data_IF_299399446198
#
_entry.id   IF_299399446198
#
_cell.length_a   1.000
_cell.length_b   1.000
_cell.length_c   1.000
_cell.angle_alpha   90.00
_cell.angle_beta   90.00
_cell.angle_gamma   90.00
#
_symmetry.space_group_name_H-M   'P 1'
#
loop_
_entity.id
_entity.type
_entity.pdbx_description
1 polymer ?
#
# COMPACT_ATOMS: atom_id res chain seq x y z
N UNK A 1 -20.00 8.52 8.27
CA UNK A 1 -20.00 8.78 6.93
C UNK A 1 -18.41 8.72 6.79
N UNK A 2 -18.24 8.16 5.19
CA UNK A 2 -16.26 7.60 5.27
C UNK A 2 -16.08 8.48 5.41
N UNK A 3 -14.39 8.00 4.77
CA UNK A 3 -13.25 9.43 4.87
C UNK A 3 -13.21 9.90 3.19
N UNK A 4 -13.70 9.34 1.86
CA UNK A 4 -13.97 9.78 0.86
C UNK A 4 -15.15 10.93 1.16
N UNK A 5 -16.20 10.35 1.80
CA UNK A 5 -17.71 11.44 1.27
C UNK A 5 -16.70 12.82 1.96
N UNK A 6 -16.32 12.66 3.33
CA UNK A 6 -16.03 13.69 3.90
C UNK A 6 -15.33 14.98 3.03
N UNK A 7 -13.80 14.02 2.25
CA UNK A 7 -13.51 14.67 1.27
C UNK A 7 -14.20 15.57 0.43
N UNK A 8 -14.88 14.36 -0.09
CA UNK A 8 -15.93 14.89 -1.49
C UNK A 8 -16.61 16.03 -1.12
N UNK A 9 -17.26 15.55 -0.26
CA UNK A 9 -18.54 17.11 0.73
C UNK A 9 -18.18 18.27 0.80
N UNK A 10 -16.59 18.18 1.37
CA UNK A 10 -15.52 19.55 1.88
C UNK A 10 -15.07 19.88 0.35
N UNK A 11 -14.86 19.41 -0.66
CA UNK A 11 -14.16 19.65 -1.89
C UNK A 11 -15.79 20.65 -2.67
N UNK A 12 -16.65 19.77 -2.71
CA UNK A 12 -18.33 20.58 -3.03
C UNK A 12 -18.39 21.64 -2.48
N UNK A 13 -18.13 21.86 -0.98
CA UNK A 13 -18.48 23.25 -0.07
C UNK A 13 -17.76 24.41 -0.80
N UNK A 14 -16.21 24.20 -0.92
CA UNK A 14 -15.27 25.56 -1.24
C UNK A 14 -16.11 25.87 -2.43
N UNK A 15 -16.30 24.62 -3.54
CA UNK A 15 -16.81 25.10 -4.97
C UNK A 15 -18.24 25.96 -4.82
N UNK A 16 -19.34 25.33 -3.93
CA UNK A 16 -20.28 26.10 -3.92
C UNK A 16 -20.11 27.35 -3.19
N UNK A 17 -19.13 27.76 -2.57
CA UNK A 17 -19.16 29.10 -1.70
C UNK A 17 -18.19 29.61 -2.27
N UNK A 18 -17.94 29.61 -3.66
CA UNK A 18 -16.89 30.01 -4.53
C UNK A 18 -15.80 30.49 -4.04
N UNK A 19 -15.25 29.79 -2.91
CA UNK A 19 -13.75 29.79 -2.95
C UNK A 19 -12.77 29.28 -3.39
N UNK A 20 -13.40 28.07 -4.56
CA UNK A 20 -12.61 27.79 -5.51
C UNK A 20 -13.56 27.75 -6.93
N UNK A 21 -13.34 28.39 -7.87
CA UNK A 21 -13.81 28.22 -9.12
C UNK A 21 -14.11 26.54 -9.50
N UNK A 22 -15.23 25.76 -10.33
CA UNK A 22 -14.81 24.22 -10.65
C UNK A 22 -13.71 23.92 -11.37
N UNK A 23 -13.34 25.27 -12.02
CA UNK A 23 -12.03 24.74 -13.48
C UNK A 23 -10.95 24.43 -12.30
N UNK A 24 -10.37 25.75 -11.07
CA UNK A 24 -9.26 25.43 -10.49
C UNK A 24 -9.54 24.19 -9.51
N UNK A 25 -10.64 23.57 -9.24
CA UNK A 25 -10.72 22.61 -8.28
C UNK A 25 -10.20 21.19 -9.15
N UNK A 26 -10.87 21.21 -10.68
CA UNK A 26 -10.31 20.46 -11.58
C UNK A 26 -8.91 20.51 -11.78
N UNK A 27 -8.28 21.44 -11.88
CA UNK A 27 -6.67 21.78 -11.90
C UNK A 27 -5.75 21.34 -10.68
N UNK A 28 -6.52 21.12 -9.77
CA UNK A 28 -5.95 20.60 -8.36
C UNK A 28 -5.30 19.30 -8.24
N UNK A 29 -6.41 18.68 -8.84
CA UNK A 29 -6.13 17.17 -8.98
C UNK A 29 -4.90 16.53 -9.50
N UNK A 30 -3.91 15.98 -9.52
CA UNK A 30 -2.72 15.24 -10.01
C UNK A 30 -3.49 14.00 -10.85
N UNK A 31 -3.14 14.35 -12.14
CA UNK A 31 -3.76 13.26 -12.53
C UNK A 31 -2.42 12.13 -13.06
N UNK A 32 -1.31 12.45 -12.57
CA UNK A 32 -0.10 11.02 -12.53
C UNK A 32 -0.53 10.16 -11.00
N UNK A 33 -0.83 11.03 -9.58
CA UNK A 33 -1.26 10.19 -8.78
C UNK A 33 -2.46 9.59 -9.03
N UNK A 34 -3.50 10.22 -9.12
CA UNK A 34 -4.72 9.14 -9.86
C UNK A 34 -4.56 7.99 -10.21
N UNK A 35 -3.55 8.24 -11.56
CA UNK A 35 -3.42 7.25 -12.81
C UNK A 35 -2.79 6.08 -12.24
N UNK A 36 -1.62 5.92 -11.20
CA UNK A 36 -1.14 5.42 -10.31
C UNK A 36 -1.61 4.96 -9.65
N UNK A 37 -2.50 5.34 -8.27
CA UNK A 37 -3.07 4.98 -7.64
C UNK A 37 -4.30 3.28 -7.98
N UNK A 38 -4.72 3.81 -8.98
CA UNK A 38 -5.71 3.14 -9.54
C UNK A 38 -5.07 1.71 -10.67
N UNK A 39 -3.39 2.01 -11.17
CA UNK A 39 -2.67 1.31 -11.83
C UNK A 39 -2.07 0.23 -10.92
N UNK A 40 -1.82 0.30 -9.67
CA UNK A 40 -1.33 -0.20 -8.49
C UNK A 40 -2.77 -0.80 -7.81
N UNK A 41 -3.48 -0.36 -7.80
CA UNK A 41 -5.19 -0.93 -7.42
C UNK A 41 -5.14 -2.17 -8.80
N UNK A 42 -5.17 -2.22 -9.72
CA UNK A 42 -5.25 -2.79 -10.50
C UNK A 42 -4.31 -4.13 -10.65
N UNK A 43 -2.92 -3.75 -10.39
CA UNK A 43 -1.71 -4.66 -10.20
C UNK A 43 -2.21 -5.51 -9.00
N UNK A 44 -2.54 -4.92 -7.80
CA UNK A 44 -2.29 -5.84 -6.84
C UNK A 44 -3.87 -6.73 -6.81
N UNK A 45 -4.79 -7.04 -7.47
CA UNK A 45 -5.74 -7.07 -7.80
C UNK A 45 -5.79 -8.41 -8.66
N UNK A 46 -5.26 -8.34 -9.89
CA UNK A 46 -4.16 -9.67 -10.71
C UNK A 46 -3.02 -10.32 -10.05
N UNK A 47 -2.71 -9.93 -8.86
CA UNK A 47 -1.95 -10.81 -7.86
C UNK A 47 -2.32 -11.34 -7.17
N UNK A 48 -3.80 -10.96 -6.77
CA UNK A 48 -4.49 -11.43 -5.60
C UNK A 48 -5.60 -12.26 -5.94
N UNK A 49 -5.85 -12.36 -7.49
CA UNK A 49 -6.74 -13.03 -8.32
C UNK A 49 -5.61 -14.36 -8.67
N UNK A 50 -4.80 -14.38 -8.75
CA UNK A 50 -3.22 -15.01 -9.30
C UNK A 50 -3.27 -16.21 -8.53
N UNK A 51 -3.86 -15.67 -7.01
CA UNK A 51 -2.75 -16.04 -6.30
C UNK A 51 -1.50 -16.14 -5.24
N UNK A 52 -1.05 -14.92 -5.63
CA UNK A 52 0.35 -14.38 -5.18
C UNK A 52 0.60 -15.04 -4.08
N UNK A 53 -0.38 -13.57 -2.91
CA UNK A 53 -0.03 -13.25 -1.57
C UNK A 53 -0.41 -14.73 -0.62
N UNK A 54 -1.66 -15.36 -1.18
CA UNK A 54 -1.32 -17.12 -0.65
C UNK A 54 0.09 -17.87 -0.31
N UNK A 55 0.42 -17.48 -2.00
CA UNK A 55 1.76 -18.62 -1.95
C UNK A 55 3.08 -18.15 -1.48
N UNK A 56 2.99 -16.50 -1.31
CA UNK A 56 4.11 -16.07 -1.23
C UNK A 56 3.97 -16.29 0.88
N UNK A 57 2.87 -15.87 1.25
CA UNK A 57 2.48 -16.17 2.83
C UNK A 57 3.26 -17.83 3.25
N UNK A 58 2.63 -18.89 2.53
CA UNK A 58 2.84 -19.92 2.80
C UNK A 58 4.63 -20.48 2.44
N UNK A 59 5.09 -19.53 1.44
CA UNK A 59 6.35 -19.91 0.46
C UNK A 59 6.95 -19.07 2.26
N UNK A 60 6.72 -18.19 2.94
CA UNK A 60 7.75 -17.56 4.01
C UNK A 60 7.72 -18.40 5.74
N UNK A 61 6.13 -18.77 5.66
CA UNK A 61 6.38 -19.51 6.96
C UNK A 61 6.91 -20.65 6.79
N UNK A 62 6.98 -21.43 6.01
CA UNK A 62 7.97 -22.91 5.34
C UNK A 62 9.36 -22.38 6.29
N UNK A 63 9.47 -20.60 6.03
CA UNK A 63 11.15 -21.07 7.07
C UNK A 63 11.84 -20.87 7.88
N UNK A 64 10.29 -21.05 8.61
CA UNK A 64 10.80 -21.46 10.60
C UNK A 64 9.42 -22.15 10.98
N UNK A 65 9.98 -22.71 12.16
CA UNK A 65 8.78 -23.86 12.74
C UNK A 65 8.87 -23.37 14.36
N UNK A 66 9.76 -22.18 14.58
CA UNK A 66 9.17 -21.15 15.89
C UNK A 66 8.47 -20.70 15.84
N UNK A 67 7.89 -19.88 16.92
CA UNK A 67 6.77 -19.04 17.45
C UNK A 67 7.73 -17.72 16.75
N UNK A 68 8.78 -17.24 17.62
CA UNK A 68 9.88 -16.25 17.16
C UNK A 68 10.11 -16.28 16.05
N UNK A 69 10.50 -17.26 15.43
CA UNK A 69 11.03 -16.88 13.64
C UNK A 69 9.69 -16.67 12.65
N UNK A 70 8.80 -17.29 13.40
CA UNK A 70 7.41 -16.45 12.35
C UNK A 70 7.30 -15.12 12.93
N UNK A 71 7.47 -14.61 13.98
CA UNK A 71 6.88 -13.76 14.27
C UNK A 71 8.22 -12.72 13.60
N UNK A 72 9.33 -12.78 13.28
CA UNK A 72 10.34 -12.23 12.40
C UNK A 72 9.88 -12.47 11.10
N UNK A 73 9.57 -13.46 10.87
CA UNK A 73 9.26 -14.02 9.25
C UNK A 73 8.32 -13.47 8.79
N UNK A 74 7.13 -12.92 9.60
CA UNK A 74 5.52 -12.65 9.20
C UNK A 74 6.31 -10.66 9.46
N UNK A 75 6.67 -10.50 10.20
CA UNK A 75 7.55 -8.85 10.22
C UNK A 75 8.22 -8.20 9.07
N UNK A 76 9.19 -9.17 9.06
CA UNK A 76 10.12 -8.65 7.91
C UNK A 76 9.53 -8.93 6.50
N UNK A 77 8.67 -10.63 6.17
CA UNK A 77 7.85 -10.61 4.88
C UNK A 77 7.24 -9.92 4.23
N UNK A 78 6.48 -9.15 5.23
CA UNK A 78 5.02 -8.58 5.36
C UNK A 78 5.64 -7.29 5.07
N UNK A 79 6.53 -6.79 5.86
CA UNK A 79 6.96 -5.27 5.62
C UNK A 79 7.85 -5.14 4.42
N UNK A 80 8.18 -6.11 3.78
CA UNK A 80 9.11 -6.11 2.14
C UNK A 80 8.15 -5.78 0.95
N UNK A 81 6.68 -7.25 1.16
CA UNK A 81 5.74 -6.78 0.35
C UNK A 81 5.01 -5.52 0.27
N UNK A 82 4.92 -5.37 1.70
CA UNK A 82 4.36 -3.96 1.70
C UNK A 82 5.08 -2.74 1.47
N UNK A 83 6.27 -2.31 1.33
CA UNK A 83 7.02 -1.96 0.54
C UNK A 83 7.31 -1.93 -1.05
N UNK A 84 6.47 -2.67 -1.32
CA UNK A 84 6.38 -2.68 -3.42
C UNK A 84 4.82 -3.28 -3.23
N UNK A 85 3.80 -2.99 -2.75
CA UNK A 85 2.41 -2.99 -2.92
C UNK A 85 1.50 -2.73 -1.34
N UNK A 86 0.25 -2.53 -2.13
CA UNK A 86 -0.48 -1.54 -1.23
C UNK A 86 -0.60 -1.91 0.24
N UNK A 87 0.02 -1.14 1.45
CA UNK A 87 -0.35 -1.77 2.48
C UNK A 87 -1.55 -2.31 3.17
N UNK A 88 -2.99 -1.85 2.54
CA UNK A 88 -4.46 -2.02 2.86
C UNK A 88 -4.77 -3.60 2.05
N UNK A 89 -3.80 -3.93 1.20
CA UNK A 89 -4.02 -4.77 0.59
C UNK A 89 -2.98 -6.15 1.07
N UNK A 90 -2.16 -5.93 1.72
CA UNK A 90 -1.36 -7.21 2.43
C UNK A 90 -2.04 -7.40 4.17
N UNK A 91 -2.31 -6.37 4.62
CA UNK A 91 -3.31 -6.03 5.85
C UNK A 91 -4.43 -7.41 5.88
N UNK A 92 -5.41 -6.97 4.22
CA UNK A 92 -6.43 -7.48 4.22
C UNK A 92 -6.66 -8.88 3.94
N UNK A 93 -5.61 -9.38 3.25
CA UNK A 93 -5.46 -10.59 2.98
C UNK A 93 -4.48 -11.55 3.67
N UNK A 94 -3.61 -10.99 4.63
CA UNK A 94 -2.58 -11.97 5.53
C UNK A 94 -3.65 -12.18 6.72
N UNK A 95 -4.41 -11.20 6.91
CA UNK A 95 -5.77 -10.99 8.43
C UNK A 95 -6.13 -12.49 8.36
N UNK A 96 -6.40 -13.11 7.36
CA UNK A 96 -7.55 -13.81 7.97
C UNK A 96 -6.56 -14.90 7.42
N UNK A 97 -5.85 -15.37 6.82
CA UNK A 97 -4.60 -16.01 6.53
C UNK A 97 -4.15 -16.32 8.25
N UNK A 98 -3.44 -15.30 8.66
CA UNK A 98 -2.63 -15.12 10.13
C UNK A 98 -3.79 -15.82 10.62
N UNK A 99 -5.19 -15.10 11.68
CA UNK A 99 -5.66 -16.07 11.83
C UNK A 99 -6.09 -17.44 11.95
N UNK A 100 -6.42 -17.87 10.89
CA UNK A 100 -6.27 -19.09 10.13
C UNK A 100 -4.90 -20.16 11.27
N UNK A 101 -3.76 -19.76 10.24
CA UNK A 101 -2.60 -20.09 10.84
C UNK A 101 -2.05 -20.59 12.84
N UNK A 102 -2.47 -19.52 13.17
CA UNK A 102 -2.58 -18.88 14.54
C UNK A 102 -3.73 -20.06 15.18
N UNK A 103 -4.26 -20.08 14.81
CA UNK A 103 -5.37 -21.36 15.15
C UNK A 103 -5.07 -22.63 15.31
N UNK A 104 -4.57 -22.46 14.04
CA UNK A 104 -3.79 -24.11 13.70
C UNK A 104 -2.84 -24.80 14.47
N UNK A 105 -2.05 -23.87 14.65
CA UNK A 105 -1.11 -24.14 15.81
C UNK A 105 -1.35 -23.73 17.44
N UNK A 106 -2.52 -23.58 17.65
CA UNK A 106 -2.79 -23.08 18.76
C UNK A 106 -1.92 -22.44 19.63
N UNK A 107 -1.61 -20.86 18.76
CA UNK A 107 -0.97 -20.00 19.01
C UNK A 107 -2.15 -18.62 19.49
N UNK A 108 -1.40 -17.76 20.15
CA UNK A 108 -2.17 -16.67 20.60
C UNK A 108 -1.97 -16.02 19.33
N UNK A 109 -3.44 -15.37 18.28
CA UNK A 109 -3.58 -14.81 17.06
C UNK A 109 -2.61 -12.80 17.15
N UNK A 110 -3.14 -12.50 18.08
CA UNK A 110 -2.52 -11.32 18.76
C UNK A 110 -1.59 -10.53 18.56
N UNK A 111 -0.43 -11.00 19.40
CA UNK A 111 0.66 -10.47 18.96
C UNK A 111 1.63 -10.52 16.86
N UNK A 112 0.83 -11.94 16.45
CA UNK A 112 1.06 -11.95 14.93
C UNK A 112 0.61 -11.19 13.95
N UNK A 113 -0.98 -10.61 14.67
CA UNK A 113 -1.69 -9.67 13.87
C UNK A 113 -1.36 -8.18 14.34
N UNK A 114 -0.96 -7.78 15.37
CA UNK A 114 0.03 -6.46 15.59
C UNK A 114 1.14 -6.14 14.63
N UNK A 115 1.91 -7.79 14.51
CA UNK A 115 3.02 -7.59 14.02
C UNK A 115 2.73 -7.50 12.12
N UNK A 116 1.64 -8.22 11.95
CA UNK A 116 1.50 -7.77 10.45
C UNK A 116 0.94 -6.32 10.26
N UNK A 117 -0.12 -5.64 11.41
CA UNK A 117 -0.46 -4.73 11.35
C UNK A 117 1.10 -3.38 10.98
N UNK A 118 1.79 -3.43 12.33
CA UNK A 118 2.50 -2.54 12.11
C UNK A 118 3.66 -2.95 10.92
N UNK A 119 3.75 -3.73 10.81
CA UNK A 119 5.31 -4.59 9.71
C UNK A 119 4.00 -3.93 8.27
N UNK A 120 2.89 -4.09 7.82
CA UNK A 120 2.43 -3.37 6.86
C UNK A 120 2.59 -1.91 6.73
N UNK A 121 2.42 -1.27 8.15
CA UNK A 121 2.87 0.00 8.09
C UNK A 121 4.29 0.60 7.75
N UNK A 122 4.89 -0.01 8.86
CA UNK A 122 6.78 0.52 8.94
C UNK A 122 7.50 0.20 7.44
N UNK A 123 6.74 -1.10 6.93
CA UNK A 123 7.12 -1.41 5.85
C UNK A 123 7.02 -0.29 4.52
N UNK A 124 5.49 -0.02 4.29
CA UNK A 124 5.59 0.47 3.49
C UNK A 124 6.20 1.86 3.36
N UNK A 125 6.45 2.53 4.32
CA UNK A 125 7.39 3.77 4.55
C UNK A 125 8.25 4.04 3.76
N UNK A 126 8.97 2.47 3.38
CA UNK A 126 10.44 1.97 2.82
C UNK A 126 10.71 3.11 1.31
N UNK A 127 9.27 2.97 0.50
CA UNK A 127 8.98 3.04 -1.16
C UNK A 127 7.88 3.68 -1.05
N UNK A 128 7.85 4.86 -2.40
CA UNK A 128 7.13 5.70 -2.29
C UNK A 128 5.40 5.26 -3.03
N UNK A 129 5.53 3.43 -3.84
CA UNK A 129 4.43 3.34 -3.78
C UNK A 129 3.76 2.11 -3.04
N UNK A 130 4.68 2.42 -2.06
CA UNK A 130 3.99 1.13 -0.64
C UNK A 130 2.45 1.55 -0.17
N UNK A 131 2.31 2.75 0.00
CA UNK A 131 1.23 3.25 0.76
C UNK A 131 0.67 4.67 -0.26
N UNK A 132 -0.91 4.81 -0.07
CA UNK A 132 -1.07 6.09 -0.86
C UNK A 132 -0.78 7.57 -0.58
N UNK A 133 -0.53 7.47 0.45
CA UNK A 133 0.41 8.93 1.32
C UNK A 133 1.44 8.92 1.10
N UNK A 134 2.40 8.25 0.65
CA UNK A 134 3.88 8.40 -0.04
C UNK A 134 3.92 8.71 -1.33
N UNK A 135 2.93 8.32 -2.13
CA UNK A 135 2.38 8.52 -3.69
C UNK A 135 1.90 9.86 -3.60
N UNK A 136 1.03 10.64 -2.64
CA UNK A 136 0.90 12.06 -2.38
C UNK A 136 2.09 13.11 -2.34
N UNK A 137 2.96 12.39 -0.85
CA UNK A 137 4.33 13.22 -0.62
C UNK A 137 4.96 13.43 -2.33
N UNK A 138 5.16 12.43 -3.16
CA UNK A 138 5.66 12.23 -4.28
C UNK A 138 4.88 12.80 -5.17
N UNK A 139 4.09 13.23 -5.17
CA UNK A 139 3.38 14.27 -6.30
C UNK A 139 3.57 15.87 -6.10
N UNK A 140 4.17 16.10 -4.70
CA UNK A 140 3.85 17.68 -3.71
C UNK A 140 5.80 17.35 -3.96
N UNK A 141 6.66 16.47 -3.97
CA UNK A 141 7.84 16.85 -3.56
C UNK A 141 8.75 16.21 -4.67
N UNK A 142 9.25 16.82 -5.44
CA UNK A 142 10.10 16.08 -6.71
C UNK A 142 11.52 15.48 -6.33
N UNK A 143 11.02 14.44 -5.59
CA UNK A 143 12.26 13.31 -4.85
C UNK A 143 12.10 11.79 -6.15
N UNK A 144 12.96 11.34 -6.53
CA UNK A 144 13.59 10.48 -7.26
C UNK A 144 12.65 9.31 -6.56
N UNK A 145 12.01 7.81 -6.98
CA UNK A 145 11.75 6.85 -6.32
C UNK A 145 12.66 6.03 -5.28
N UNK A 146 14.04 6.22 -5.93
CA UNK A 146 15.65 5.78 -5.40
C UNK A 146 16.29 6.63 -4.02
N UNK A 147 15.93 8.01 -4.23
CA UNK A 147 15.96 8.52 -3.40
C UNK A 147 15.13 8.81 -2.25
N UNK A 148 14.38 8.76 -2.34
CA UNK A 148 13.13 8.50 -1.75
C UNK A 148 13.26 7.58 -0.52
N UNK A 149 13.68 5.86 -1.48
CA UNK A 149 13.50 4.47 -0.93
C UNK A 149 15.02 4.26 -0.19
N UNK A 150 16.22 4.96 -0.54
CA UNK A 150 17.65 4.70 -0.09
C UNK A 150 17.39 5.85 1.58
N UNK A 151 16.62 7.06 1.61
CA UNK A 151 16.41 8.10 2.74
C UNK A 151 15.52 7.04 3.52
N UNK A 152 14.19 6.34 3.53
CA UNK A 152 13.33 5.59 4.39
C UNK A 152 13.54 4.38 4.33
N UNK A 153 14.48 3.42 3.77
CA UNK A 153 14.55 2.22 3.77
C UNK A 153 15.25 1.67 5.65
N UNK A 154 16.03 3.15 5.89
CA UNK A 154 16.75 2.22 6.97
C UNK A 154 15.72 2.59 8.06
N UNK A 155 14.97 3.76 7.83
CA UNK A 155 14.14 4.16 9.21
C UNK A 155 13.15 2.81 9.16
N UNK A 156 12.48 2.55 7.84
CA UNK A 156 11.60 1.32 8.07
C UNK A 156 12.24 0.16 8.54
N UNK A 157 13.50 -0.67 8.59
CA UNK A 157 14.36 -1.61 9.32
C UNK A 157 14.24 -1.48 10.42
N UNK A 158 14.47 -0.62 10.93
CA UNK A 158 15.04 0.17 12.14
C UNK A 158 13.36 -0.21 13.05
N UNK A 159 12.49 0.29 12.11
CA UNK A 159 11.26 0.68 12.79
C UNK A 159 10.62 -1.38 13.26
N UNK A 160 10.88 -1.62 12.09
CA UNK A 160 10.27 -3.44 12.27
C UNK A 160 11.07 -3.96 13.16
N UNK A 161 12.41 -3.87 13.36
CA UNK A 161 13.17 -4.55 14.31
C UNK A 161 12.51 -3.94 15.29
N UNK A 162 12.38 -2.94 15.90
CA UNK A 162 11.89 -2.69 17.34
C UNK A 162 10.41 -3.01 17.51
N UNK A 163 9.67 -2.72 16.44
CA UNK A 163 8.31 -3.66 16.84
C UNK A 163 8.41 -5.17 17.09
N UNK A 164 9.20 -5.66 16.66
CA UNK A 164 9.30 -7.70 16.85
C UNK A 164 9.81 -6.73 18.73
N UNK A 165 11.12 -6.42 19.07
CA UNK A 165 11.30 -5.94 20.18
C UNK A 165 10.22 -5.35 20.80
N UNK A 166 9.36 -4.93 20.69
CA UNK A 166 8.44 -4.27 21.50
C UNK A 166 7.66 -5.67 21.49
N UNK A 167 7.34 -6.49 20.82
CA UNK A 167 6.02 -6.89 21.17
C UNK A 167 6.75 -8.69 21.53
N UNK A 168 8.23 -8.82 21.43
CA UNK A 168 8.85 -9.85 22.19
C UNK A 168 8.25 -9.30 23.80
N UNK A 169 8.67 -7.91 23.69
CA UNK A 169 8.60 -7.25 25.77
C UNK A 169 6.74 -7.70 25.79
N UNK A 170 5.86 -7.38 25.52
CA UNK A 170 4.37 -7.34 25.76
C UNK A 170 4.05 -9.19 25.47
N UNK A 171 4.65 -9.63 24.74
CA UNK A 171 4.01 -11.09 24.57
C UNK A 171 5.47 -12.05 24.65
N UNK A 172 5.63 -12.59 26.26
CA UNK A 172 6.34 -13.23 26.34
C UNK A 172 6.08 -14.72 25.72
N UNK A 173 5.56 -15.51 25.50
CA UNK A 173 5.18 -16.40 24.80
C UNK A 173 5.18 -16.81 23.53
N UNK A 174 5.91 -15.12 22.39
CA UNK A 174 6.29 -15.22 21.04
C UNK A 174 7.89 -15.12 21.02
N UNK A 175 8.59 -15.71 22.41
CA UNK A 175 10.14 -15.70 22.74
C UNK A 175 10.59 -17.07 22.49
N UNK A 176 9.12 -17.94 22.50
CA UNK A 176 9.41 -19.70 22.42
C UNK A 176 10.63 -20.06 21.10
N UNK A 177 11.48 -20.70 21.14
CA UNK A 177 11.98 -20.89 19.89
C UNK A 177 12.03 -22.35 19.46
N UNK A 178 11.17 -23.05 20.43
CA UNK A 178 10.59 -24.98 20.37
C UNK A 178 10.15 -25.30 19.07
N UNK A 179 10.50 -26.13 18.51
CA UNK A 179 10.11 -25.88 16.76
C UNK A 179 8.31 -26.79 17.42
N UNK A 180 7.38 -26.32 17.36
CA UNK A 180 6.15 -27.00 17.64
C UNK A 180 4.84 -26.27 16.28
N UNK A 181 5.50 -25.97 15.43
CA UNK A 181 4.51 -25.36 14.19
C UNK A 181 4.53 -26.27 12.85
N UNK A 182 3.53 -26.57 12.95
CA UNK A 182 3.23 -27.62 11.89
C UNK A 182 2.04 -27.36 10.80
N UNK A 183 3.20 -27.32 9.68
CA UNK A 183 2.57 -26.16 8.65
C UNK A 183 0.51 -26.88 7.95
N UNK A 184 -0.21 -26.09 8.17
CA UNK A 184 -1.29 -26.24 7.89
C UNK A 184 -1.19 -26.55 6.32
N UNK A 185 -2.17 -27.60 5.77
CA UNK A 185 -2.24 -27.77 4.49
C UNK A 185 -3.52 -26.54 4.14
N UNK A 186 -2.83 -25.29 4.13
CA UNK A 186 -3.77 -24.33 3.83
C UNK A 186 -4.33 -24.36 2.03
N UNK A 187 -5.47 -24.94 1.78
CA UNK A 187 -6.14 -24.82 0.66
C UNK A 187 -6.45 -23.42 -0.22
N UNK A 188 -5.56 -23.10 -1.46
CA UNK A 188 -5.77 -22.08 -2.15
C UNK A 188 -6.05 -22.06 -3.54
N UNK A 189 -6.24 -21.40 -4.54
CA UNK A 189 -6.77 -21.45 -5.88
C UNK A 189 -5.38 -20.69 -6.66
N UNK A 190 -4.69 -21.30 -7.12
CA UNK A 190 -3.04 -20.70 -7.59
C UNK A 190 -3.76 -20.85 -9.08
N UNK A 191 -3.28 -19.76 -10.04
CA UNK A 191 -3.50 -19.66 -11.15
C UNK A 191 -2.08 -19.17 -12.27
N UNK A 192 -1.49 -20.30 -12.28
CA UNK A 192 -0.03 -20.30 -12.69
C UNK A 192 0.09 -19.37 -14.01
N UNK A 193 -0.52 -19.63 -15.05
CA UNK A 193 -0.11 -18.54 -16.09
C UNK A 193 -0.46 -17.16 -15.74
N UNK A 194 -2.02 -16.78 -14.78
CA UNK A 194 -2.10 -15.14 -15.00
C UNK A 194 -0.88 -14.48 -13.83
N UNK A 195 -0.47 -16.02 -12.66
CA UNK A 195 1.24 -15.14 -11.84
C UNK A 195 2.21 -15.11 -12.55
N UNK A 196 2.13 -15.78 -13.51
CA UNK A 196 3.78 -15.43 -14.62
C UNK A 196 3.22 -14.17 -15.21
N UNK A 197 2.46 -14.20 -15.81
CA UNK A 197 2.37 -12.69 -16.48
C UNK A 197 2.17 -11.61 -15.84
N UNK A 198 1.37 -11.58 -14.18
CA UNK A 198 2.12 -10.61 -13.53
C UNK A 198 2.93 -10.40 -12.89
N UNK A 199 3.95 -11.43 -12.19
CA UNK A 199 5.01 -11.21 -11.87
C UNK A 199 5.74 -10.63 -12.88
N UNK A 200 6.09 -11.46 -13.93
CA UNK A 200 6.59 -10.48 -15.52
C UNK A 200 6.30 -9.33 -15.73
N UNK A 201 5.21 -8.53 -15.42
CA UNK A 201 4.75 -7.23 -15.20
C UNK A 201 5.11 -6.22 -14.24
N UNK A 202 4.93 -6.90 -13.35
CA UNK A 202 5.12 -6.38 -12.10
C UNK A 202 6.73 -5.95 -11.78
N UNK A 203 7.31 -6.88 -12.13
CA UNK A 203 9.30 -7.04 -11.89
C UNK A 203 9.70 -6.05 -12.89
N UNK A 204 8.83 -6.25 -14.20
CA UNK A 204 8.92 -4.65 -15.03
C UNK A 204 8.60 -3.29 -15.03
N UNK A 205 7.52 -2.91 -14.15
CA UNK A 205 7.30 -2.24 -13.54
C UNK A 205 8.42 -1.45 -12.22
N UNK A 206 8.71 -2.45 -11.33
CA UNK A 206 9.82 -2.03 -10.52
C UNK A 206 11.16 -1.13 -10.97
N UNK A 207 11.60 -2.39 -12.17
CA UNK A 207 12.79 -1.40 -13.05
C UNK A 207 12.19 -0.28 -13.94
N UNK A 208 11.79 -0.31 -13.93
CA UNK A 208 10.89 0.69 -14.76
C UNK A 208 11.05 2.36 -13.25
N UNK A 209 10.55 2.13 -12.55
CA UNK A 209 10.65 2.79 -11.07
C UNK A 209 11.92 3.00 -11.09
N UNK A 210 12.94 2.31 -11.16
CA UNK A 210 14.30 2.27 -10.75
C UNK A 210 15.26 3.18 -11.86
N UNK A 211 14.67 3.15 -13.42
CA UNK A 211 14.84 4.00 -14.37
C UNK A 211 14.99 5.07 -14.57
N UNK A 212 13.79 5.79 -13.57
CA UNK A 212 13.37 6.99 -13.23
C UNK A 212 12.21 7.16 -14.07
N UNK A 213 11.59 6.44 -14.78
CA UNK A 213 10.61 6.36 -15.73
C UNK A 213 9.33 6.62 -14.38
N UNK A 214 8.54 7.79 -15.62
CA UNK A 214 7.28 8.18 -14.46
C UNK A 214 6.63 7.48 -14.19
N UNK A 215 5.85 7.11 -13.01
CA UNK A 215 5.56 6.07 -12.40
C UNK A 215 4.10 6.05 -12.58
N UNK A 216 3.33 7.08 -12.68
CA UNK A 216 2.11 7.30 -13.10
C UNK A 216 1.99 6.72 -14.76
N UNK A 217 3.14 6.86 -15.79
CA UNK A 217 3.58 6.24 -17.08
C UNK A 217 3.61 4.61 -17.33
N UNK A 218 4.64 4.37 -16.08
CA UNK A 218 5.29 3.10 -16.28
C UNK A 218 3.68 1.94 -15.19
N UNK A 219 3.20 2.45 -14.30
CA UNK A 219 2.14 2.39 -13.27
C UNK A 219 0.58 1.62 -14.54
N UNK A 220 0.39 2.71 -15.38
CA UNK A 220 -0.78 2.70 -16.24
C UNK A 220 -0.33 1.30 -17.76
N UNK A 221 1.13 1.73 -18.00
CA UNK A 221 1.33 0.45 -19.23
C UNK A 221 1.12 -0.62 -18.60
N UNK A 222 1.77 -1.01 -17.53
CA UNK A 222 1.65 -2.08 -16.61
C UNK A 222 0.33 -2.67 -16.35
N UNK A 223 -0.69 -1.67 -15.94
CA UNK A 223 -2.19 -1.82 -15.85
C UNK A 223 -2.87 -2.26 -16.89
N UNK A 224 -2.95 -1.96 -17.90
CA UNK A 224 -3.40 -2.06 -19.40
C UNK A 224 -2.79 -3.50 -19.52
N UNK A 225 -1.51 -3.23 -19.48
CA UNK A 225 -1.12 -4.74 -20.53
C UNK A 225 -1.91 -6.08 -19.72
N UNK A 226 -1.79 -5.69 -17.79
CA UNK A 226 -2.40 -6.89 -17.72
C UNK A 226 -4.36 -7.08 -17.52
N UNK A 227 -5.15 -5.85 -17.99
CA UNK A 227 -6.28 -6.06 -17.74
C UNK A 227 -6.40 -6.49 -19.91
N UNK A 228 -5.37 -6.89 -20.42
CA UNK A 228 -5.40 -7.40 -21.90
C UNK A 228 -5.10 -9.04 -21.35
N UNK A 229 -6.23 -9.45 -21.30
CA UNK A 229 -6.58 -10.99 -20.36
C UNK A 229 -7.58 -11.79 -20.72
N UNK A 230 -7.53 -12.91 -21.55
CA UNK A 230 -8.57 -13.69 -21.90
C UNK A 230 -8.79 -14.55 -20.59
N UNK A 231 -8.35 -14.93 -19.46
CA UNK A 231 -8.60 -15.31 -18.57
C UNK A 231 -9.48 -14.80 -17.56
N UNK A 232 -9.51 -13.28 -17.17
CA UNK A 232 -10.41 -12.91 -16.38
C UNK A 232 -10.74 -11.68 -16.98
N UNK A 233 -12.40 -11.52 -16.45
CA UNK A 233 -12.92 -10.52 -17.12
C UNK A 233 -12.75 -8.83 -16.06
N UNK A 234 -12.51 -8.16 -16.92
CA UNK A 234 -11.91 -6.67 -16.45
C UNK A 234 -12.73 -6.28 -15.10
N UNK A 235 -13.75 -6.62 -15.74
CA UNK A 235 -15.47 -6.28 -14.09
C UNK A 235 -14.58 -6.92 -12.97
N UNK A 236 -13.90 -8.23 -13.01
CA UNK A 236 -13.73 -8.60 -11.60
C UNK A 236 -12.48 -7.93 -11.34
N UNK A 237 -11.62 -7.46 -11.97
CA UNK A 237 -10.53 -6.64 -11.39
C UNK A 237 -10.89 -5.41 -10.85
N UNK A 238 -11.84 -4.71 -11.82
CA UNK A 238 -12.21 -3.14 -11.32
C UNK A 238 -13.00 -2.94 -10.44
N UNK A 239 -14.08 -4.24 -9.69
CA UNK A 239 -14.35 -4.57 -8.14
C UNK A 239 -13.66 -4.85 -7.21
N UNK A 240 -12.44 -4.91 -7.42
CA UNK A 240 -11.44 -4.88 -6.24
C UNK A 240 -10.58 -3.70 -6.07
N UNK A 241 -10.93 -3.17 -7.08
CA UNK A 241 -10.42 -1.46 -6.87
C UNK A 241 -11.27 -0.59 -5.78
N UNK A 242 -10.49 0.20 -4.74
CA UNK A 242 -10.95 1.00 -3.92
C UNK A 242 -10.88 2.04 -4.65
N UNK A 243 -12.69 2.37 -4.84
CA UNK A 243 -13.40 3.92 -5.77
C UNK A 243 -13.32 4.54 -4.36
N UNK A 244 -13.18 4.00 -3.13
CA UNK A 244 -13.44 5.70 -2.07
C UNK A 244 -12.15 5.82 -2.17
N UNK A 245 -10.75 5.59 -1.89
CA UNK A 245 -9.33 5.93 -2.18
C UNK A 245 -9.72 7.07 -2.87
N UNK A 246 -9.88 6.41 -4.50
CA UNK A 246 -9.68 7.73 -5.18
C UNK A 246 -10.52 8.51 -5.66
N UNK A 247 -11.73 8.45 -4.86
CA UNK A 247 -12.37 9.75 -4.14
C UNK A 247 -12.12 10.89 -3.35
N UNK A 248 -11.57 10.29 -2.64
CA UNK A 248 -10.98 10.75 -0.82
C UNK A 248 -9.69 11.33 -1.58
N UNK A 249 -8.43 10.89 -2.69
CA UNK A 249 -7.71 11.71 -3.14
C UNK A 249 -8.09 12.70 -3.86
N UNK A 250 -9.23 12.57 -4.96
CA UNK A 250 -9.59 13.72 -5.99
C UNK A 250 -10.00 14.87 -4.69
N UNK A 251 -10.88 14.99 -3.25
CA UNK A 251 -11.18 15.72 -2.89
C UNK A 251 -10.06 16.16 -2.13
N UNK A 252 -9.11 15.84 -1.46
CA UNK A 252 -7.98 16.44 -0.75
C UNK A 252 -6.85 17.17 -1.53
N UNK A 253 -6.89 16.74 -2.63
CA UNK A 253 -6.18 17.95 -3.94
C UNK A 253 -6.54 18.86 -3.93
N UNK A 254 -8.17 19.10 -3.96
CA UNK A 254 -9.16 20.42 -3.95
C UNK A 254 -9.42 20.85 -2.79
N UNK A 255 -9.14 20.43 -1.61
CA UNK A 255 -8.32 20.85 0.08
C UNK A 255 -7.46 20.97 -0.02
N UNK A 256 -6.52 20.61 -0.80
CA UNK A 256 -4.85 21.38 -0.43
C UNK A 256 -4.94 22.80 -1.49
N UNK A 257 -5.25 22.69 -2.52
CA UNK A 257 -4.82 24.13 -3.13
C UNK A 257 -5.54 25.27 -2.27
N UNK A 258 -6.95 24.90 -1.80
CA UNK A 258 -7.35 26.35 -1.03
C UNK A 258 -6.22 26.60 0.06
N UNK A 259 -5.05 25.85 1.04
CA UNK A 259 -4.71 26.46 1.49
C UNK A 259 -3.49 27.07 0.94
N UNK A 260 -2.89 26.98 -0.38
CA UNK A 260 -2.20 27.61 -1.17
C UNK A 260 -2.49 28.73 -1.75
N UNK A 261 -4.00 28.81 -1.81
CA UNK A 261 -4.71 30.30 -2.20
C UNK A 261 -4.55 31.16 -1.18
N UNK A 262 -4.89 30.51 0.41
CA UNK A 262 -5.32 31.18 1.16
C UNK A 262 -3.53 31.97 2.01
N UNK A 263 -2.56 31.24 1.48
CA UNK A 263 -1.32 31.46 2.23
C UNK A 263 -0.62 32.31 1.20
N UNK A 264 -0.84 32.28 -0.05
CA UNK A 264 -0.52 33.57 -1.49
C UNK A 264 -1.58 34.66 -0.86
N UNK A 265 -2.47 34.83 -0.38
CA UNK A 265 -3.59 36.18 -0.76
C UNK A 265 -2.75 36.72 1.08
N UNK A 266 -2.52 36.11 2.02
CA UNK A 266 -1.95 36.54 3.24
C UNK A 266 -0.34 37.02 3.21
N UNK A 267 0.15 36.35 2.40
CA UNK A 267 1.42 36.81 2.35
C UNK A 267 1.17 38.47 1.22
N UNK A 268 0.08 38.24 0.25
CA UNK A 268 0.14 39.83 -0.90
C UNK A 268 -0.35 40.91 0.25
N UNK A 269 -1.24 40.44 1.23
CA UNK A 269 -1.90 41.42 2.20
C UNK A 269 -0.76 42.27 3.34
N UNK A 270 0.65 41.12 3.55
CA UNK A 270 1.43 41.71 4.15
C UNK A 270 2.34 42.58 3.25
N UNK A 271 2.69 42.54 2.48
CA UNK A 271 3.08 43.31 1.44
C UNK A 271 2.66 44.40 0.65
N UNK A 272 1.64 44.67 1.02
CA UNK A 272 1.02 46.17 0.81
C UNK A 272 0.88 46.74 1.75
N UNK A 273 1.27 46.41 3.55
CA UNK A 273 1.05 46.98 4.80
C UNK A 273 2.35 47.55 4.51
N UNK A 274 4.19 47.82 4.04
CA UNK A 274 5.11 47.96 4.02
C UNK A 274 4.80 48.57 2.87
#
# INVERSE_FOLDING_TARGET
MNRATIALVGAAFLVTLNVLSLSQAWGAIDPNTIVFLLSMMVINANLSYAGFFELTLLSLIRLTSSPFGLLCILTFGTGLLSAFFLNDTIALLFTPLILSLARSLALNPIPYLLALAGATNSGSVATLSGNPQNILIGSFAPISYLDFAFALTPIAIVSLILQIGLLCWLYPEVRSQKASVSLPNLRFRLHKPLLIKTLIITIGLLIAFTMGIEMGKAALTAAALLLITRRIKPEKVLRQVDWNLLVMFSGLFILTMVRTILEKKDKKAVHQIR
#
